data_IF_745006743995
#
_entry.id   IF_745006743995
#
_cell.length_a   1.000
_cell.length_b   1.000
_cell.length_c   1.000
_cell.angle_alpha   90.00
_cell.angle_beta   90.00
_cell.angle_gamma   90.00
#
_symmetry.space_group_name_H-M   'P 1'
#
loop_
_entity.id
_entity.type
_entity.pdbx_description
1 polymer ?
#
# COMPACT_ATOMS: atom_id res chain seq x y z
N UNK A 1 8.45 -38.11 -16.18
CA UNK A 1 7.90 -37.23 -16.08
C UNK A 1 7.93 -36.72 -17.35
N UNK A 2 7.50 -36.56 -18.46
CA UNK A 2 7.72 -35.83 -19.81
C UNK A 2 7.15 -34.67 -20.31
N UNK A 3 6.58 -34.12 -19.06
CA UNK A 3 6.48 -32.83 -19.65
C UNK A 3 5.62 -31.96 -18.30
N UNK A 4 5.72 -31.00 -17.85
CA UNK A 4 5.34 -30.06 -16.83
C UNK A 4 4.70 -28.62 -16.99
N UNK A 5 3.55 -28.61 -16.70
CA UNK A 5 2.93 -27.07 -17.03
C UNK A 5 2.59 -26.43 -15.41
N UNK A 6 3.68 -25.44 -15.12
CA UNK A 6 3.50 -24.78 -14.48
C UNK A 6 4.08 -23.15 -14.79
N UNK A 7 4.02 -22.35 -13.52
CA UNK A 7 4.48 -21.06 -13.89
C UNK A 7 6.19 -21.15 -13.27
N UNK A 8 7.24 -21.92 -14.41
CA UNK A 8 8.28 -22.03 -13.93
C UNK A 8 9.30 -21.13 -14.64
N UNK A 9 10.31 -20.09 -13.79
CA UNK A 9 10.92 -19.17 -14.20
C UNK A 9 11.94 -19.89 -15.02
N UNK A 10 12.47 -19.80 -16.09
CA UNK A 10 13.40 -19.74 -16.54
C UNK A 10 14.56 -19.52 -16.45
N UNK A 11 16.13 -20.17 -16.31
CA UNK A 11 16.79 -19.90 -15.35
C UNK A 11 18.08 -20.72 -16.10
N UNK A 12 19.52 -19.72 -16.20
CA UNK A 12 19.88 -20.75 -17.74
C UNK A 12 20.54 -22.17 -17.20
N UNK A 13 20.75 -22.45 -15.77
CA UNK A 13 21.22 -23.28 -15.09
C UNK A 13 19.72 -24.33 -15.45
N UNK A 14 18.17 -24.24 -15.36
CA UNK A 14 17.33 -24.95 -15.71
C UNK A 14 17.36 -25.65 -17.41
N UNK A 15 17.83 -24.19 -18.09
CA UNK A 15 18.01 -24.69 -19.66
C UNK A 15 19.16 -25.35 -20.03
N UNK A 16 20.07 -25.53 -18.77
CA UNK A 16 20.73 -26.87 -19.80
C UNK A 16 20.44 -28.15 -19.44
N UNK A 17 19.65 -28.17 -18.86
CA UNK A 17 18.73 -29.67 -18.14
C UNK A 17 17.62 -30.17 -18.87
N UNK A 18 16.68 -29.31 -19.33
CA UNK A 18 15.56 -29.47 -19.81
C UNK A 18 15.23 -28.36 -21.28
N UNK A 19 14.75 -28.93 -21.75
CA UNK A 19 14.09 -27.77 -23.28
C UNK A 19 13.14 -27.03 -22.73
N UNK A 20 12.62 -25.81 -22.78
CA UNK A 20 12.13 -24.71 -22.56
C UNK A 20 11.30 -24.36 -24.08
N UNK A 21 9.88 -24.25 -23.92
CA UNK A 21 9.51 -23.23 -25.40
C UNK A 21 9.29 -22.14 -24.83
N UNK A 22 8.63 -20.93 -25.75
CA UNK A 22 8.79 -20.15 -25.85
C UNK A 22 8.03 -19.37 -24.33
N UNK A 23 8.60 -18.24 -24.37
CA UNK A 23 7.76 -17.96 -22.67
C UNK A 23 6.41 -17.66 -23.01
N UNK A 24 5.16 -18.22 -22.45
CA UNK A 24 4.05 -17.89 -22.49
C UNK A 24 3.16 -16.78 -21.90
N UNK A 25 4.30 -16.53 -20.64
CA UNK A 25 3.82 -14.90 -19.73
C UNK A 25 5.12 -14.29 -19.56
N UNK A 26 5.37 -13.52 -20.27
CA UNK A 26 6.23 -12.22 -19.76
C UNK A 26 6.34 -11.20 -18.63
N UNK A 27 6.25 -12.23 -17.23
CA UNK A 27 6.04 -11.26 -15.63
C UNK A 27 7.43 -10.68 -15.34
N UNK A 28 7.64 -9.61 -15.41
CA UNK A 28 8.37 -9.15 -13.98
C UNK A 28 8.43 -9.72 -12.47
N UNK A 29 9.35 -8.89 -11.69
CA UNK A 29 8.97 -8.86 -9.99
C UNK A 29 8.30 -7.69 -10.24
N UNK A 30 7.14 -7.81 -9.54
CA UNK A 30 6.35 -6.73 -8.82
C UNK A 30 6.14 -6.73 -7.65
N UNK A 31 6.06 -5.58 -6.70
CA UNK A 31 5.79 -5.61 -5.36
C UNK A 31 3.99 -5.16 -5.40
N UNK A 32 3.18 -5.98 -4.96
CA UNK A 32 1.89 -6.02 -4.02
C UNK A 32 2.21 -5.04 -3.11
N UNK A 33 1.70 -4.08 -2.70
CA UNK A 33 1.18 -3.47 -1.10
C UNK A 33 -0.18 -3.08 -1.28
N UNK A 34 -1.03 -3.58 -0.38
CA UNK A 34 -2.08 -3.50 0.01
C UNK A 34 -1.97 -1.71 0.34
N UNK A 35 -2.68 -1.22 -0.39
CA UNK A 35 -2.98 0.41 -0.12
C UNK A 35 -3.85 0.62 0.98
N UNK A 36 -2.98 1.20 2.21
CA UNK A 36 -3.47 1.75 3.53
C UNK A 36 -5.03 2.50 3.20
N UNK A 37 -5.61 1.67 4.06
CA UNK A 37 -7.16 2.79 4.14
C UNK A 37 -6.61 3.65 4.65
N UNK A 38 -7.02 4.71 4.05
CA UNK A 38 -6.76 6.00 5.00
C UNK A 38 -8.18 6.23 5.51
N UNK A 39 -8.53 5.36 7.48
CA UNK A 39 -9.69 5.95 7.91
C UNK A 39 -10.01 7.05 8.16
N UNK A 40 -11.30 7.68 7.63
CA UNK A 40 -12.16 8.79 7.23
C UNK A 40 -11.82 10.09 8.55
N UNK A 41 -10.89 11.19 7.77
CA UNK A 41 -11.09 12.34 8.32
C UNK A 41 -12.86 12.69 8.74
N UNK A 42 -12.83 12.44 9.95
CA UNK A 42 -13.70 12.74 10.42
C UNK A 42 -14.19 14.54 10.44
N UNK A 43 -15.88 14.76 10.84
CA UNK A 43 -16.01 15.92 11.22
C UNK A 43 -15.04 17.30 11.61
N UNK A 44 -14.19 16.24 12.96
CA UNK A 44 -13.43 17.16 13.90
C UNK A 44 -11.84 17.01 13.09
N UNK A 45 -11.70 16.96 11.58
CA UNK A 45 -10.33 16.63 11.33
C UNK A 45 -10.04 17.86 11.06
N UNK A 46 -10.85 19.29 11.25
CA UNK A 46 -10.26 20.55 11.10
C UNK A 46 -9.74 20.96 12.54
N UNK A 47 -10.23 20.61 13.40
CA UNK A 47 -9.44 20.58 15.00
C UNK A 47 -7.82 19.79 14.75
N UNK A 48 -7.96 18.87 14.33
CA UNK A 48 -6.66 18.43 14.31
C UNK A 48 -5.05 19.08 13.86
N UNK A 49 -5.05 20.38 13.42
CA UNK A 49 -4.08 21.28 13.14
C UNK A 49 -3.56 22.02 14.46
N UNK A 50 -4.88 21.95 15.26
CA UNK A 50 -4.56 22.85 16.75
C UNK A 50 -4.58 21.75 17.94
N UNK A 51 -3.37 22.00 19.12
CA UNK A 51 -4.13 21.39 20.14
C UNK A 51 -5.40 21.44 20.71
N UNK A 52 -6.33 20.57 21.29
CA UNK A 52 -7.55 21.01 21.84
C UNK A 52 -7.65 21.83 22.95
N UNK A 53 -6.65 22.09 24.00
CA UNK A 53 -6.71 22.84 24.55
C UNK A 53 -6.24 24.75 23.71
N UNK A 54 -6.03 24.63 22.76
CA UNK A 54 -5.88 25.99 22.30
C UNK A 54 -7.28 25.98 22.04
N UNK A 55 -8.20 25.34 21.53
CA UNK A 55 -9.54 25.38 21.21
C UNK A 55 -10.43 25.94 22.87
N UNK A 56 -10.23 25.47 23.56
CA UNK A 56 -10.93 25.75 25.16
C UNK A 56 -10.47 27.20 25.50
N UNK A 57 -9.17 27.66 25.29
CA UNK A 57 -8.77 28.64 25.47
C UNK A 57 -9.46 29.87 24.59
N UNK A 58 -9.60 30.08 23.46
CA UNK A 58 -10.21 30.67 22.46
C UNK A 58 -11.83 30.79 23.39
N UNK A 59 -12.45 29.24 23.13
CA UNK A 59 -13.83 30.04 23.71
C UNK A 59 -14.15 30.63 25.09
N UNK A 60 -12.71 30.22 26.29
CA UNK A 60 -13.01 30.88 27.33
C UNK A 60 -12.93 32.68 27.33
N UNK A 61 -11.91 32.66 26.38
CA UNK A 61 -11.28 34.09 26.26
C UNK A 61 -12.44 34.78 25.51
N UNK A 62 -13.46 34.10 24.42
CA UNK A 62 -14.64 34.62 24.25
C UNK A 62 -15.88 34.90 24.75
N UNK A 63 -16.30 33.87 25.62
CA UNK A 63 -17.04 34.27 27.00
C UNK A 63 -16.70 35.24 27.91
N UNK A 64 -15.28 35.31 27.96
CA UNK A 64 -14.77 36.25 28.82
C UNK A 64 -14.71 37.89 28.73
N UNK A 65 -14.76 38.20 27.11
CA UNK A 65 -14.61 39.37 26.62
C UNK A 65 -16.65 39.41 26.21
N UNK A 66 -17.10 38.71 26.12
CA UNK A 66 -18.73 38.49 25.79
C UNK A 66 -19.30 39.45 27.13
#
# INVERSE_FOLDING_TARGET
ADLAVAPLTITFMREKAIDFSKPFLNTGISILYRRPNSTNSGFFSFLNPMTPDIWVYILCVLFVIA
#
